data_IF_763944492961
#
_entry.id   IF_763944492961
#
_cell.length_a   1.000
_cell.length_b   1.000
_cell.length_c   1.000
_cell.angle_alpha   90.00
_cell.angle_beta   90.00
_cell.angle_gamma   90.00
#
_symmetry.space_group_name_H-M   'P 1'
#
loop_
_entity.id
_entity.type
_entity.pdbx_description
1 polymer ?
#
# COMPACT_ATOMS: atom_id res chain seq x y z
N UNK A 1 -30.68 13.35 -15.46
CA UNK A 1 -29.07 13.79 -15.60
C UNK A 1 -28.38 13.47 -14.55
N UNK A 2 -27.27 12.56 -14.84
CA UNK A 2 -26.08 11.74 -14.67
C UNK A 2 -25.70 12.41 -13.69
N UNK A 3 -25.58 12.64 -11.89
CA UNK A 3 -24.98 13.37 -11.52
C UNK A 3 -23.27 12.03 -11.47
N UNK A 4 -22.40 13.40 -11.74
CA UNK A 4 -20.99 13.06 -11.35
C UNK A 4 -20.30 12.84 -9.64
N UNK A 5 -19.82 11.60 -9.34
CA UNK A 5 -19.64 11.94 -7.88
C UNK A 5 -17.65 11.78 -8.07
N UNK A 6 -17.13 12.61 -7.39
CA UNK A 6 -15.26 12.81 -7.30
C UNK A 6 -14.96 11.42 -6.44
N UNK A 7 -13.55 11.08 -6.34
CA UNK A 7 -13.39 10.15 -5.53
C UNK A 7 -13.24 11.22 -4.47
N UNK A 8 -12.93 11.08 -3.14
CA UNK A 8 -12.63 11.69 -1.80
C UNK A 8 -10.69 11.91 -2.00
N UNK A 9 -11.13 13.29 -1.46
CA UNK A 9 -10.30 14.07 -2.03
C UNK A 9 -9.36 15.32 -0.81
N UNK A 10 -8.53 15.74 -0.54
CA UNK A 10 -8.68 16.92 0.71
C UNK A 10 -8.74 18.20 0.09
N UNK A 11 -9.13 19.45 0.87
CA UNK A 11 -9.50 20.65 0.54
C UNK A 11 -8.15 21.35 0.56
N UNK A 12 -7.65 22.05 -0.53
CA UNK A 12 -6.44 22.63 -0.67
C UNK A 12 -6.71 23.79 -0.56
N UNK A 13 -7.56 24.47 -0.96
CA UNK A 13 -8.42 25.83 -0.38
C UNK A 13 -9.83 26.04 -0.15
N UNK A 14 -10.30 26.96 0.73
CA UNK A 14 -11.77 27.59 1.00
C UNK A 14 -11.53 28.71 1.32
N UNK A 15 -12.56 29.70 0.60
CA UNK A 15 -12.84 30.97 1.08
C UNK A 15 -14.32 31.46 0.53
N UNK A 16 -14.63 32.47 1.05
CA UNK A 16 -16.52 32.92 1.02
C UNK A 16 -16.28 34.50 0.50
N UNK A 17 -16.83 34.09 -1.13
CA UNK A 17 -17.24 35.40 -1.48
C UNK A 17 -18.53 35.56 -1.60
N UNK A 18 -19.14 36.95 -1.05
CA UNK A 18 -20.16 37.51 -0.46
C UNK A 18 -21.44 36.09 -0.07
N UNK A 19 -22.07 35.47 -0.78
CA UNK A 19 -22.96 34.51 -0.47
C UNK A 19 -22.80 33.30 -0.89
N UNK A 20 -21.57 32.79 -1.66
CA UNK A 20 -20.96 31.90 -1.48
C UNK A 20 -19.59 31.20 -1.43
N UNK A 21 -19.57 30.12 -1.54
CA UNK A 21 -17.98 29.32 -0.57
C UNK A 21 -17.56 28.63 -1.59
N UNK A 22 -16.55 29.14 -2.04
CA UNK A 22 -15.42 28.60 -2.89
C UNK A 22 -14.35 27.75 -2.37
N UNK A 23 -14.50 26.78 -3.13
CA UNK A 23 -13.26 25.77 -2.42
C UNK A 23 -12.41 24.81 -3.89
N UNK A 24 -11.45 24.28 -3.51
CA UNK A 24 -10.80 23.80 -4.16
C UNK A 24 -9.99 22.34 -3.60
N UNK A 25 -10.19 20.87 -4.43
CA UNK A 25 -9.55 19.98 -4.23
C UNK A 25 -8.35 19.64 -4.30
N UNK A 26 -7.19 18.54 -4.02
CA UNK A 26 -6.08 18.41 -3.85
C UNK A 26 -5.93 17.65 -4.98
N UNK A 27 -6.56 16.99 -5.17
CA UNK A 27 -7.17 16.07 -6.80
C UNK A 27 -7.57 16.88 -7.60
N UNK A 28 -7.37 16.87 -8.98
CA UNK A 28 -7.97 17.72 -9.85
C UNK A 28 -9.57 16.98 -10.62
N UNK A 29 -10.27 17.41 -10.92
CA UNK A 29 -11.52 17.50 -11.17
C UNK A 29 -11.13 15.80 -12.46
N UNK A 30 -12.33 15.20 -12.05
CA UNK A 30 -12.37 13.73 -13.13
C UNK A 30 -13.45 13.67 -14.37
N UNK A 31 -14.38 14.24 -13.82
CA UNK A 31 -15.88 14.49 -14.72
C UNK A 31 -15.43 15.61 -15.90
N UNK A 32 -16.39 15.44 -16.77
CA UNK A 32 -16.54 16.37 -17.69
C UNK A 32 -16.58 17.77 -17.23
N UNK A 33 -15.92 19.07 -17.12
CA UNK A 33 -16.74 20.09 -16.96
C UNK A 33 -17.67 20.55 -17.68
N UNK A 34 -19.06 21.26 -17.02
CA UNK A 34 -19.88 21.85 -17.90
C UNK A 34 -19.01 22.98 -18.40
N UNK A 35 -19.79 23.11 -20.20
CA UNK A 35 -18.97 24.15 -20.45
C UNK A 35 -19.16 25.65 -19.94
N UNK A 36 -20.38 26.31 -19.24
CA UNK A 36 -20.35 27.60 -18.63
C UNK A 36 -19.37 27.81 -17.35
N UNK A 37 -18.27 26.47 -17.37
CA UNK A 37 -17.01 27.42 -16.19
C UNK A 37 -15.72 28.20 -17.24
N UNK A 38 -15.72 28.84 -16.37
CA UNK A 38 -14.51 29.63 -17.14
C UNK A 38 -13.07 28.77 -16.92
N UNK A 39 -12.64 29.28 -17.89
CA UNK A 39 -10.82 28.34 -18.10
C UNK A 39 -10.33 28.54 -16.30
N UNK A 40 -9.62 29.90 -15.96
CA UNK A 40 -9.74 29.81 -14.60
C UNK A 40 -10.29 29.45 -13.91
N UNK A 41 -11.41 28.68 -13.65
CA UNK A 41 -12.33 28.34 -12.65
C UNK A 41 -12.33 27.24 -12.94
N UNK A 42 -11.77 26.05 -13.70
CA UNK A 42 -12.07 24.45 -14.10
C UNK A 42 -11.88 23.82 -12.78
N UNK A 43 -10.96 24.27 -11.33
CA UNK A 43 -10.72 22.89 -10.62
C UNK A 43 -11.34 23.71 -9.59
N UNK A 44 -12.13 25.09 -9.36
CA UNK A 44 -13.03 25.59 -8.56
C UNK A 44 -14.66 24.67 -8.35
N UNK A 45 -15.10 24.83 -7.09
CA UNK A 45 -16.34 24.32 -6.71
C UNK A 45 -17.31 25.14 -6.28
N UNK A 46 -18.35 25.61 -5.84
CA UNK A 46 -19.03 26.34 -5.30
C UNK A 46 -20.18 25.94 -4.71
N UNK A 47 -20.65 26.42 -3.48
CA UNK A 47 -21.60 26.17 -2.88
C UNK A 47 -22.65 27.51 -2.43
N UNK A 48 -23.90 27.50 -2.40
CA UNK A 48 -24.76 28.74 -2.23
C UNK A 48 -25.08 28.49 -1.07
N UNK A 49 -24.88 29.61 -0.44
CA UNK A 49 -24.83 29.65 1.32
C UNK A 49 -25.98 30.18 2.02
N UNK A 50 -27.20 30.91 0.92
CA UNK A 50 -28.69 30.89 0.77
C UNK A 50 -29.34 29.60 1.48
N UNK A 51 -28.92 28.81 1.20
CA UNK A 51 -29.47 27.77 1.76
C UNK A 51 -29.33 27.22 2.88
N UNK A 52 -30.09 26.74 3.71
CA UNK A 52 -29.98 25.75 4.84
C UNK A 52 -29.13 24.65 4.61
N UNK A 53 -29.04 23.99 3.30
CA UNK A 53 -28.25 22.47 2.78
C UNK A 53 -26.84 23.33 2.75
N UNK A 54 -26.80 24.79 1.89
CA UNK A 54 -25.34 25.23 1.68
C UNK A 54 -24.55 25.64 2.78
N UNK A 55 -25.41 26.05 3.78
CA UNK A 55 -24.76 26.86 5.17
C UNK A 55 -24.16 25.50 5.79
N UNK A 56 -24.70 24.17 6.14
CA UNK A 56 -24.33 23.19 6.97
C UNK A 56 -23.48 22.35 6.27
N UNK A 57 -23.36 22.49 4.78
CA UNK A 57 -22.37 21.57 3.78
C UNK A 57 -21.16 22.76 3.67
N UNK A 58 -21.16 23.97 4.23
CA UNK A 58 -20.07 25.15 4.65
C UNK A 58 -19.66 24.63 5.82
N UNK A 59 -20.19 24.21 6.55
CA UNK A 59 -20.07 23.72 7.69
C UNK A 59 -19.39 22.21 7.76
N UNK A 60 -19.24 21.39 7.02
CA UNK A 60 -18.98 20.09 6.69
C UNK A 60 -17.42 20.50 6.23
N UNK A 61 -17.45 21.25 4.95
CA UNK A 61 -16.31 21.45 4.51
C UNK A 61 -14.86 22.16 5.46
N UNK A 62 -15.67 23.12 5.84
CA UNK A 62 -14.78 23.76 7.35
C UNK A 62 -14.22 22.78 8.14
N UNK A 63 -15.25 22.20 8.73
CA UNK A 63 -14.84 20.64 9.77
C UNK A 63 -13.63 19.81 8.62
N UNK A 64 -13.64 19.62 7.20
CA UNK A 64 -13.05 18.81 6.53
C UNK A 64 -12.00 19.61 6.86
N UNK A 65 -11.62 20.62 6.36
CA UNK A 65 -10.52 21.03 6.26
C UNK A 65 -9.34 21.28 7.89
N UNK A 66 -10.32 21.99 8.58
CA UNK A 66 -9.96 21.54 10.34
C UNK A 66 -9.18 20.45 10.27
N UNK A 67 -9.62 19.34 10.06
CA UNK A 67 -9.46 18.21 10.38
C UNK A 67 -8.59 17.17 9.38
N UNK A 68 -8.02 17.81 8.29
CA UNK A 68 -7.38 17.17 7.04
C UNK A 68 -8.27 16.09 6.52
N UNK A 69 -9.55 16.56 6.84
CA UNK A 69 -10.43 14.67 6.36
C UNK A 69 -10.89 15.20 4.79
N UNK A 70 -11.12 13.89 4.17
CA UNK A 70 -11.21 13.66 2.55
C UNK A 70 -12.65 13.88 2.42
N UNK A 71 -12.59 14.57 1.62
CA UNK A 71 -14.42 15.07 1.04
C UNK A 71 -14.72 14.34 -0.25
N UNK A 72 -16.03 13.78 -0.52
CA UNK A 72 -15.82 13.42 -2.02
C UNK A 72 -17.47 14.54 -2.19
N UNK A 73 -17.31 15.15 -2.98
CA UNK A 73 -17.92 15.72 -4.11
C UNK A 73 -18.88 15.27 -4.99
N UNK A 74 -20.39 15.84 -5.44
CA UNK A 74 -20.84 15.28 -6.05
C UNK A 74 -20.99 16.66 -6.90
N UNK A 75 -21.30 16.58 -8.26
CA UNK A 75 -21.50 17.90 -9.38
C UNK A 75 -22.74 17.71 -9.64
N UNK A 76 -23.03 18.91 -9.37
CA UNK A 76 -24.50 19.47 -10.39
C UNK A 76 -24.36 19.65 -11.72
N UNK A 77 -23.58 19.32 -12.51
CA UNK A 77 -23.29 19.01 -13.56
C UNK A 77 -23.45 20.87 -14.27
N UNK A 78 -24.01 21.72 -13.28
CA UNK A 78 -24.26 23.63 -13.21
C UNK A 78 -23.36 23.83 -12.84
N UNK A 79 -23.36 25.56 -13.40
CA UNK A 79 -22.13 26.29 -12.87
C UNK A 79 -23.22 27.67 -12.21
N UNK A 80 -22.21 28.15 -11.46
CA UNK A 80 -23.45 29.52 -11.02
C UNK A 80 -22.78 30.78 -12.29
N UNK A 81 -23.78 31.15 -12.56
CA UNK A 81 -23.67 32.17 -14.11
C UNK A 81 -23.05 33.23 -13.74
N UNK A 82 -23.04 33.79 -12.20
CA UNK A 82 -22.06 35.04 -12.01
C UNK A 82 -20.56 34.90 -12.05
N UNK A 83 -20.38 33.66 -11.10
CA UNK A 83 -18.52 33.33 -11.26
C UNK A 83 -18.36 32.45 -12.40
N UNK A 84 -19.22 32.25 -13.14
CA UNK A 84 -19.08 30.42 -13.74
C UNK A 84 -17.92 29.66 -13.24
N UNK A 85 -18.79 29.29 -12.30
CA UNK A 85 -17.16 28.51 -10.86
C UNK A 85 -18.71 26.91 -10.93
N UNK A 86 -18.59 25.74 -11.50
CA UNK A 86 -19.12 24.62 -11.59
C UNK A 86 -19.47 24.52 -10.13
N UNK A 87 -21.35 24.58 -9.40
CA UNK A 87 -22.03 23.92 -8.17
C UNK A 87 -21.47 22.63 -7.99
N UNK A 88 -21.38 22.39 -7.04
CA UNK A 88 -21.55 21.32 -5.71
C UNK A 88 -23.07 20.77 -5.67
N UNK A 89 -23.55 19.55 -5.86
CA UNK A 89 -24.80 19.26 -5.05
C UNK A 89 -24.76 18.82 -3.98
N UNK A 90 -23.38 17.80 -3.69
CA UNK A 90 -23.29 17.54 -2.67
C UNK A 90 -22.07 17.65 -2.07
N UNK A 91 -21.86 17.51 -1.00
CA UNK A 91 -20.35 17.32 -0.69
C UNK A 91 -20.41 16.22 0.92
N UNK A 92 -19.99 14.91 0.94
CA UNK A 92 -19.98 14.02 1.61
C UNK A 92 -18.45 14.01 2.70
N UNK A 93 -18.74 14.06 4.12
CA UNK A 93 -17.38 13.73 4.71
C UNK A 93 -17.02 12.25 4.48
N UNK A 94 -15.87 11.50 3.78
CA UNK A 94 -15.69 10.10 4.46
C UNK A 94 -14.91 10.58 5.92
N UNK A 95 -15.53 9.39 7.18
CA UNK A 95 -14.84 9.77 8.32
C UNK A 95 -13.48 9.31 8.03
N UNK A 96 -12.22 10.07 8.51
CA UNK A 96 -11.21 9.44 8.57
C UNK A 96 -11.11 8.59 9.79
N UNK A 97 -11.15 6.89 9.59
CA UNK A 97 -11.56 6.02 10.80
C UNK A 97 -9.73 5.67 11.31
N UNK A 98 -9.02 6.51 11.11
CA UNK A 98 -7.72 7.45 11.38
C UNK A 98 -7.90 8.25 12.50
N UNK A 99 -8.10 7.36 13.82
CA UNK A 99 -8.34 7.94 14.75
C UNK A 99 -6.92 8.72 15.44
N UNK A 100 -7.20 10.20 15.69
CA UNK A 100 -5.80 11.04 16.13
C UNK A 100 -5.34 10.33 17.15
N UNK A 101 -4.19 9.24 17.02
CA UNK A 101 -3.43 8.90 18.08
C UNK A 101 -2.07 10.20 17.79
N UNK A 102 -1.95 10.79 18.68
CA UNK A 102 -1.17 11.45 18.64
C UNK A 102 0.25 11.11 18.60
N UNK A 103 0.79 9.99 18.00
CA UNK A 103 1.61 9.22 17.75
C UNK A 103 1.53 7.84 17.16
N UNK A 104 0.59 7.98 16.18
CA UNK A 104 0.38 7.64 14.76
C UNK A 104 1.63 7.03 14.43
N UNK A 105 1.90 5.61 14.72
CA UNK A 105 3.41 4.90 14.27
C UNK A 105 2.87 4.71 12.29
N UNK A 106 4.05 5.33 12.04
CA UNK A 106 4.22 5.32 10.09
C UNK A 106 5.08 4.09 9.67
N UNK A 107 4.97 3.69 9.00
CA UNK A 107 6.09 2.91 7.72
C UNK A 107 7.05 3.18 7.03
N UNK A 108 8.19 3.76 7.24
CA UNK A 108 9.05 4.17 6.45
C UNK A 108 9.64 3.09 5.45
N UNK A 109 10.59 3.80 4.77
CA UNK A 109 11.22 2.79 3.60
C UNK A 109 12.92 1.95 4.57
N UNK A 110 13.48 1.04 4.03
CA UNK A 110 14.02 0.92 5.23
C UNK A 110 15.91 1.99 5.30
N UNK A 111 15.13 3.29 4.63
CA UNK A 111 15.95 4.37 4.75
C UNK A 111 15.85 4.50 6.01
N UNK A 112 14.99 4.45 6.77
CA UNK A 112 14.03 5.16 8.08
C UNK A 112 13.81 6.70 7.66
N UNK A 113 14.01 6.97 6.81
CA UNK A 113 13.70 8.86 6.33
C UNK A 113 12.06 8.67 5.31
N UNK A 114 12.17 7.78 4.26
CA UNK A 114 11.09 8.22 3.60
C UNK A 114 9.51 7.90 3.52
N UNK A 115 9.02 8.16 4.21
CA UNK A 115 7.43 7.73 4.50
C UNK A 115 6.75 6.91 3.67
N UNK A 116 6.36 5.89 4.03
CA UNK A 116 5.44 5.00 2.95
C UNK A 116 3.67 5.30 3.49
N UNK A 117 3.31 5.20 4.80
CA UNK A 117 2.41 5.12 5.15
C UNK A 117 2.07 5.35 6.26
N UNK A 118 1.01 5.33 6.84
CA UNK A 118 0.21 5.41 8.14
C UNK A 118 -0.20 4.11 8.72
N UNK A 119 0.65 3.52 9.45
CA UNK A 119 0.08 1.88 10.33
C UNK A 119 -1.28 2.39 11.15
N UNK A 120 -2.34 1.19 10.35
CA UNK A 120 -3.73 1.76 11.32
C UNK A 120 -3.65 0.38 11.98
N UNK A 121 -2.96 -0.73 11.94
CA UNK A 121 -3.13 -1.54 12.97
C UNK A 121 -1.78 -3.10 12.68
N UNK A 122 -2.65 -4.17 12.99
CA UNK A 122 -2.32 -5.72 13.32
C UNK A 122 -2.95 -6.28 12.46
N UNK A 123 -2.54 -7.58 11.15
CA UNK A 123 -3.67 -8.40 10.72
C UNK A 123 -3.03 -9.51 11.15
N UNK A 124 -3.79 -10.54 11.79
CA UNK A 124 -4.08 -11.57 12.09
C UNK A 124 -3.77 -12.66 11.10
N UNK A 125 -4.76 -12.31 9.66
CA UNK A 125 -5.05 -12.56 8.48
C UNK A 125 -3.74 -12.72 7.59
N UNK A 126 -3.29 -11.56 8.02
CA UNK A 126 -2.07 -11.62 6.91
C UNK A 126 -0.73 -11.29 8.06
N UNK A 127 -0.71 -11.90 8.97
CA UNK A 127 0.47 -12.09 9.63
C UNK A 127 1.87 -10.70 9.70
N UNK A 128 1.00 -9.41 9.70
CA UNK A 128 1.90 -8.29 9.53
C UNK A 128 1.05 -7.01 9.51
N UNK A 129 1.56 -5.75 9.18
CA UNK A 129 1.05 -4.69 9.60
C UNK A 129 0.31 -4.25 8.21
N UNK A 130 -0.78 -3.55 8.80
CA UNK A 130 -1.69 -2.98 7.91
C UNK A 130 -1.17 -1.18 8.04
N UNK A 131 -1.49 -0.72 6.73
CA UNK A 131 -1.11 0.58 6.64
C UNK A 131 -1.90 0.87 5.43
N UNK A 132 -2.08 2.51 5.49
CA UNK A 132 -2.80 3.39 4.45
C UNK A 132 -1.69 4.07 3.81
N UNK A 133 -1.27 3.76 2.12
CA UNK A 133 -0.58 4.03 1.40
C UNK A 133 -0.74 5.30 1.88
N UNK A 134 0.58 6.45 1.17
CA UNK A 134 0.40 8.04 1.07
C UNK A 134 0.17 8.18 -0.57
N UNK A 135 -0.06 7.81 -1.36
CA UNK A 135 -0.42 7.52 -2.59
C UNK A 135 -1.90 7.94 -2.92
N UNK A 136 -2.95 8.11 -1.96
CA UNK A 136 -3.94 8.59 -2.06
C UNK A 136 -5.06 7.15 -1.78
N UNK A 137 -4.62 5.68 -1.54
CA UNK A 137 -5.22 4.63 -2.01
C UNK A 137 -6.40 4.75 -0.94
N UNK A 138 -7.67 4.30 -0.74
CA UNK A 138 -8.42 4.03 0.46
C UNK A 138 -8.48 3.08 1.09
N UNK A 139 -7.85 1.87 0.00
CA UNK A 139 -7.62 0.43 0.59
C UNK A 139 -6.39 0.14 1.56
N UNK A 140 -6.38 -0.22 2.82
CA UNK A 140 -5.07 -0.66 3.46
C UNK A 140 -4.44 -1.48 2.57
N UNK A 141 -3.08 -1.75 2.90
CA UNK A 141 -2.39 -2.33 2.36
C UNK A 141 -1.34 -3.52 2.83
N UNK A 142 -1.08 -4.27 3.20
CA UNK A 142 -0.27 -5.05 4.26
C UNK A 142 1.42 -5.34 3.95
N UNK A 143 2.15 -5.12 5.34
CA UNK A 143 3.33 -5.24 5.25
C UNK A 143 3.94 -6.43 5.95
N UNK A 144 4.18 -7.80 5.40
CA UNK A 144 4.58 -8.82 6.27
C UNK A 144 5.99 -8.60 6.35
N UNK A 145 6.03 -9.42 7.83
CA UNK A 145 7.34 -8.47 8.31
C UNK A 145 8.76 -9.91 8.55
N UNK A 146 9.30 -9.02 8.64
CA UNK A 146 10.95 -9.85 9.26
C UNK A 146 11.12 -11.34 9.88
N UNK A 147 12.17 -12.13 9.63
CA UNK A 147 12.08 -13.52 10.20
C UNK A 147 13.91 -13.52 10.59
N UNK A 148 13.64 -13.96 12.12
CA UNK A 148 14.99 -14.21 12.13
C UNK A 148 15.48 -15.50 12.11
N UNK A 149 14.88 -16.15 11.70
CA UNK A 149 15.59 -17.17 11.03
C UNK A 149 15.18 -17.64 9.72
N UNK A 150 16.47 -18.48 9.00
CA UNK A 150 16.16 -19.19 7.56
C UNK A 150 14.71 -19.33 7.00
N UNK A 151 14.24 -19.41 5.72
CA UNK A 151 13.04 -19.67 5.53
C UNK A 151 12.66 -20.92 5.99
N UNK A 152 11.49 -21.59 6.80
CA UNK A 152 10.84 -22.56 6.68
C UNK A 152 10.85 -23.71 6.21
N UNK A 153 11.35 -24.84 5.96
CA UNK A 153 11.66 -25.88 5.56
C UNK A 153 12.38 -25.71 3.67
N UNK A 154 13.60 -24.77 4.26
CA UNK A 154 14.95 -24.36 3.31
C UNK A 154 15.38 -25.51 3.08
N UNK A 155 16.19 -26.24 2.38
CA UNK A 155 17.36 -27.22 2.15
C UNK A 155 18.58 -26.77 1.47
N UNK A 156 19.57 -27.54 1.79
CA UNK A 156 20.56 -27.19 1.15
C UNK A 156 21.00 -28.51 0.91
N UNK A 157 22.05 -28.62 -0.21
CA UNK A 157 23.07 -30.08 -0.90
C UNK A 157 24.64 -30.13 -0.33
N UNK A 158 24.51 -28.90 0.89
CA UNK A 158 25.84 -29.60 1.36
C UNK A 158 25.45 -29.55 2.99
N UNK A 159 26.50 -30.39 3.90
CA UNK A 159 26.33 -30.68 4.87
C UNK A 159 26.50 -30.08 5.79
N UNK A 160 26.83 -29.20 5.77
CA UNK A 160 27.19 -27.06 6.82
C UNK A 160 25.94 -26.70 6.61
N UNK A 161 25.10 -27.36 5.49
CA UNK A 161 24.24 -26.08 5.26
C UNK A 161 24.47 -24.55 4.75
N UNK A 162 25.51 -24.80 4.21
CA UNK A 162 25.95 -23.79 3.53
C UNK A 162 25.68 -22.90 1.86
N UNK A 163 25.90 -22.24 1.64
CA UNK A 163 25.73 -21.78 0.13
C UNK A 163 24.33 -21.58 -0.86
N UNK A 164 23.61 -22.33 -1.85
CA UNK A 164 22.63 -22.33 -2.35
C UNK A 164 21.56 -23.36 -1.49
N UNK A 165 20.29 -22.60 -1.25
CA UNK A 165 19.20 -22.05 -0.26
C UNK A 165 18.27 -23.09 -1.29
N UNK A 166 17.43 -23.73 -0.95
CA UNK A 166 15.94 -24.23 -1.46
C UNK A 166 14.71 -24.31 -0.89
N UNK A 167 13.71 -23.67 -1.29
CA UNK A 167 12.40 -23.88 -0.85
C UNK A 167 11.54 -24.26 -1.84
N UNK A 168 10.86 -25.11 -1.32
CA UNK A 168 9.52 -25.64 -1.99
C UNK A 168 8.51 -24.22 -2.66
N UNK A 169 8.71 -24.51 -3.78
CA UNK A 169 8.40 -23.30 -5.22
C UNK A 169 6.33 -23.59 -5.25
N UNK A 170 5.58 -22.89 -4.93
CA UNK A 170 4.49 -22.85 -5.73
C UNK A 170 4.13 -22.10 -6.69
N UNK A 171 3.58 -22.26 -7.93
CA UNK A 171 2.66 -20.96 -9.26
C UNK A 171 2.48 -20.14 -8.82
N UNK A 172 1.59 -20.57 -7.68
CA UNK A 172 0.50 -19.35 -7.14
C UNK A 172 0.52 -18.97 -5.71
N UNK A 173 1.81 -18.96 -5.25
CA UNK A 173 2.38 -18.65 -4.13
C UNK A 173 2.58 -17.34 -4.02
N UNK A 174 1.79 -16.54 -4.03
CA UNK A 174 2.34 -15.02 -3.97
C UNK A 174 2.92 -14.52 -2.40
N UNK A 175 3.77 -15.46 -2.06
CA UNK A 175 4.46 -15.74 -0.67
C UNK A 175 4.88 -13.77 -0.51
N UNK A 176 4.25 -13.15 0.46
CA UNK A 176 4.79 -11.89 1.05
C UNK A 176 6.40 -11.79 0.79
N UNK A 177 7.27 -10.96 -0.11
CA UNK A 177 8.79 -10.81 0.44
C UNK A 177 9.22 -10.40 1.91
N UNK A 178 9.54 -11.74 2.56
CA UNK A 178 9.93 -11.67 4.03
C UNK A 178 11.67 -11.37 3.61
N UNK A 179 12.04 -10.51 4.52
CA UNK A 179 13.45 -9.78 5.23
C UNK A 179 13.61 -10.95 6.11
N UNK A 180 15.23 -11.92 5.72
CA UNK A 180 15.49 -13.04 6.82
C UNK A 180 17.00 -12.34 7.42
N UNK A 181 16.38 -12.09 8.74
CA UNK A 181 18.00 -11.51 9.19
C UNK A 181 19.40 -12.47 9.46
N UNK A 182 18.84 -13.64 9.25
CA UNK A 182 20.38 -14.63 9.06
C UNK A 182 20.98 -14.30 7.85
N UNK A 183 20.16 -13.82 6.72
CA UNK A 183 20.83 -13.71 5.42
C UNK A 183 21.54 -12.54 5.19
N UNK A 184 20.39 -11.19 6.12
CA UNK A 184 20.70 -10.09 6.01
C UNK A 184 19.58 -9.55 4.96
N UNK A 185 18.86 -9.90 4.09
CA UNK A 185 18.50 -9.92 3.01
C UNK A 185 16.77 -10.27 2.81
N UNK A 186 16.33 -9.81 1.90
CA UNK A 186 14.84 -10.01 1.63
C UNK A 186 14.71 -11.13 0.55
N UNK A 187 14.25 -12.57 0.18
CA UNK A 187 14.66 -13.69 -0.60
C UNK A 187 13.42 -13.85 -1.39
N UNK A 188 13.70 -13.88 -2.65
CA UNK A 188 12.29 -14.71 -3.42
C UNK A 188 13.18 -16.01 -4.34
N UNK A 189 12.04 -16.38 -5.40
CA UNK A 189 12.71 -17.42 -6.13
C UNK A 189 13.97 -17.30 -6.98
N UNK A 190 14.35 -17.76 -7.90
CA UNK A 190 15.08 -18.08 -9.15
C UNK A 190 13.91 -18.78 -9.81
N UNK A 191 14.15 -17.72 -11.20
CA UNK A 191 12.79 -18.45 -12.54
C UNK A 191 12.73 -19.79 -12.63
N UNK A 192 13.91 -20.46 -12.34
CA UNK A 192 14.05 -22.16 -12.47
C UNK A 192 13.62 -22.21 -13.74
N UNK A 193 14.61 -21.57 -14.70
CA UNK A 193 14.40 -21.99 -16.45
C UNK A 193 16.07 -21.97 -16.22
N UNK A 194 17.32 -21.47 -15.59
CA UNK A 194 18.61 -21.85 -15.76
C UNK A 194 18.34 -23.50 -14.86
N UNK A 195 19.65 -24.15 -15.55
CA UNK A 195 20.06 -25.39 -14.40
C UNK A 195 20.69 -24.78 -13.23
N UNK A 196 20.79 -25.53 -12.30
CA UNK A 196 20.91 -25.00 -10.50
C UNK A 196 19.88 -24.57 -9.93
N UNK A 197 19.28 -23.70 -10.88
CA UNK A 197 17.73 -23.05 -9.90
C UNK A 197 16.72 -24.10 -9.15
N UNK A 198 16.29 -25.23 -10.25
CA UNK A 198 16.06 -25.96 -9.56
C UNK A 198 16.73 -27.64 -8.61
N UNK A 199 16.22 -27.70 -7.40
CA UNK A 199 16.69 -28.53 -6.72
C UNK A 199 16.86 -29.85 -7.33
N UNK A 200 16.33 -30.19 -8.01
CA UNK A 200 16.41 -31.37 -9.02
C UNK A 200 17.32 -31.68 -9.80
N UNK A 201 17.89 -30.42 -10.31
CA UNK A 201 18.86 -30.40 -11.03
C UNK A 201 20.26 -31.45 -10.79
N UNK A 202 20.30 -31.57 -9.23
CA UNK A 202 21.91 -31.94 -8.43
C UNK A 202 21.49 -33.21 -8.11
N UNK A 203 20.60 -34.15 -8.98
CA UNK A 203 20.70 -35.62 -8.90
C UNK A 203 20.36 -36.25 -7.86
N UNK A 204 21.24 -37.29 -7.72
CA UNK A 204 21.31 -38.20 -5.97
C UNK A 204 22.00 -37.33 -5.18
N UNK A 205 22.26 -36.27 -4.71
CA UNK A 205 22.67 -35.47 -4.01
C UNK A 205 21.86 -35.23 -2.66
N UNK A 206 22.28 -35.77 -1.79
CA UNK A 206 21.97 -35.50 -0.45
C UNK A 206 21.39 -33.98 -0.33
N UNK A 207 20.18 -34.21 0.83
CA UNK A 207 19.66 -33.08 0.83
C UNK A 207 20.14 -32.72 2.40
N UNK A 208 20.02 -31.31 3.30
CA UNK A 208 20.06 -31.22 4.62
C UNK A 208 19.26 -30.31 4.74
N UNK A 209 18.79 -29.92 6.31
CA UNK A 209 18.21 -28.69 6.44
C UNK A 209 18.62 -28.58 7.56
N UNK A 210 18.27 -26.89 7.63
CA UNK A 210 19.11 -25.98 9.08
C UNK A 210 18.05 -26.65 10.32
N UNK A 211 17.79 -27.35 11.67
CA UNK A 211 17.23 -27.01 12.87
C UNK A 211 17.86 -26.08 13.76
N UNK A 212 17.19 -25.38 14.45
CA UNK A 212 17.07 -24.48 14.85
C UNK A 212 18.36 -23.24 15.00
N UNK A 213 18.78 -23.21 13.48
CA UNK A 213 19.60 -22.41 12.83
C UNK A 213 20.88 -22.73 13.38
N UNK A 214 21.45 -24.03 13.91
CA UNK A 214 22.77 -23.96 14.16
C UNK A 214 22.84 -25.29 13.62
N UNK A 215 22.04 -26.61 13.78
CA UNK A 215 22.28 -27.77 13.51
C UNK A 215 22.03 -28.62 12.16
N UNK A 216 23.06 -28.55 11.08
CA UNK A 216 22.92 -28.94 9.85
C UNK A 216 22.24 -30.60 9.46
N UNK A 217 20.97 -31.44 9.67
CA UNK A 217 21.29 -32.55 9.63
C UNK A 217 20.57 -33.13 8.09
N UNK A 218 21.58 -34.48 8.27
CA UNK A 218 20.51 -34.82 6.77
C UNK A 218 19.43 -35.70 6.32
N UNK A 219 18.48 -35.37 5.56
CA UNK A 219 16.70 -35.86 5.02
C UNK A 219 17.37 -37.09 4.53
N UNK A 220 16.97 -37.80 5.66
CA UNK A 220 17.50 -39.96 5.13
C UNK A 220 17.00 -40.39 4.13
N UNK A 221 15.85 -39.81 4.08
CA UNK A 221 14.53 -40.77 3.19
C UNK A 221 14.63 -40.30 1.46
N UNK A 222 15.36 -39.10 1.34
CA UNK A 222 15.08 -38.29 -0.31
C UNK A 222 16.13 -37.77 -0.80
N UNK A 223 16.47 -37.78 -2.06
CA UNK A 223 17.23 -36.82 -2.54
C UNK A 223 17.04 -36.22 -3.83
N UNK A 224 17.80 -35.27 -4.03
CA UNK A 224 17.72 -33.51 -4.66
C UNK A 224 16.65 -33.92 -5.73
N UNK A 225 16.46 -34.72 -6.72
CA UNK A 225 15.90 -35.28 -7.77
C UNK A 225 14.30 -35.65 -7.63
N UNK A 226 14.11 -35.48 -6.26
CA UNK A 226 12.52 -36.23 -6.65
C UNK A 226 11.95 -34.56 -6.06
N UNK A 227 12.47 -33.73 -5.45
CA UNK A 227 11.81 -32.52 -5.59
C UNK A 227 11.95 -31.43 -6.34
N UNK A 228 11.18 -31.56 -7.87
CA UNK A 228 10.91 -30.86 -8.81
C UNK A 228 10.53 -29.22 -8.77
N UNK A 229 9.35 -29.03 -7.49
CA UNK A 229 8.92 -28.20 -6.95
C UNK A 229 9.78 -27.77 -6.08
N UNK A 230 11.00 -27.33 -5.53
CA UNK A 230 12.02 -26.68 -5.04
C UNK A 230 12.44 -26.10 -5.80
N UNK A 231 12.63 -24.84 -5.57
CA UNK A 231 13.75 -23.67 -6.58
C UNK A 231 14.51 -23.13 -5.53
N UNK A 232 15.57 -22.59 -6.26
CA UNK A 232 16.75 -21.85 -5.23
C UNK A 232 15.70 -20.59 -5.01
N UNK A 233 16.35 -20.38 -3.82
CA UNK A 233 16.51 -18.73 -3.24
C UNK A 233 17.73 -18.09 -3.49
N UNK A 234 16.92 -16.53 -4.19
CA UNK A 234 18.17 -15.55 -4.30
C UNK A 234 17.49 -14.66 -3.54
N UNK A 235 18.33 -13.52 -3.43
CA UNK A 235 18.60 -12.42 -2.39
C UNK A 235 17.65 -11.77 -3.77
N UNK A 236 16.79 -10.44 -3.46
CA UNK A 236 16.41 -9.55 -3.83
C UNK A 236 15.92 -8.06 -2.96
N UNK A 237 15.29 -7.30 -3.76
CA UNK A 237 15.01 -6.18 -3.01
C UNK A 237 13.35 -6.03 -2.77
N UNK A 238 13.08 -5.23 -1.50
CA UNK A 238 11.48 -5.52 -1.48
C UNK A 238 10.98 -4.25 -2.14
N UNK A 239 10.01 -4.04 -3.16
CA UNK A 239 9.71 -3.14 -4.07
C UNK A 239 9.29 -1.16 -2.99
N UNK A 240 8.71 -1.96 -2.19
CA UNK A 240 8.16 -0.87 -1.19
C UNK A 240 9.65 -0.58 -0.05
N UNK A 241 10.62 -0.99 0.43
CA UNK A 241 11.23 -0.96 1.77
C UNK A 241 12.73 -0.65 1.19
N UNK A 242 13.10 -1.41 -0.13
CA UNK A 242 14.36 -1.31 -0.87
C UNK A 242 15.10 -2.77 -0.12
N UNK A 243 16.40 -2.63 0.52
CA UNK A 243 17.19 -3.19 0.40
C UNK A 243 17.21 -3.95 2.27
N UNK A 244 16.84 -3.20 3.01
CA UNK A 244 16.84 -3.16 4.30
C UNK A 244 14.97 -3.42 4.71
N UNK A 245 15.31 -4.43 5.77
CA UNK A 245 13.68 -4.26 6.49
C UNK A 245 13.02 -2.73 6.16
N UNK A 246 11.42 -2.49 6.11
CA UNK A 246 11.03 -0.78 6.39
C UNK A 246 10.96 -1.10 8.23
N UNK A 247 10.79 0.45 7.98
CA UNK A 247 10.85 0.76 9.64
C UNK A 247 9.85 1.41 9.91
N UNK A 248 9.17 0.71 11.17
CA UNK A 248 8.12 1.30 11.84
C UNK A 248 8.42 2.65 12.93
N UNK A 249 7.99 3.91 12.93
CA UNK A 249 8.25 4.45 14.19
C UNK A 249 7.43 5.39 14.64
#
# INVERSE_FOLDING_TARGET
MSASTIAASSISHLEVAGQTAIFTLSNPKTHQIPNCVSAQNHEKWAVNLNSLQGQATYSLLVTALSKGQFVTVTSANYCDTDLAIEIANGVSLTANTDRDVTHALALYKGDGTTKIGKVIGWSDKHHGYLYTPLTGSIKPDSYWHYSKRLPDYAVFITPDCSGDMYKRYYENNHYPLHFYEAVNSYLTYADGTQHGDKLSDHGESRMYHLLDGITCQVITENFAHIYSQYRKMVKTTHPLCGEKPCVIK
#
